data_IF_688459268154
#
_entry.id   IF_688459268154
#
_cell.length_a   1.000
_cell.length_b   1.000
_cell.length_c   1.000
_cell.angle_alpha   90.00
_cell.angle_beta   90.00
_cell.angle_gamma   90.00
#
_symmetry.space_group_name_H-M   'P 1'
#
loop_
_entity.id
_entity.type
_entity.pdbx_description
1 polymer ?
#
# COMPACT_ATOMS: atom_id res chain seq x y z
N UNK A 1 22.37 -25.44 7.76
CA UNK A 1 21.88 -26.22 6.32
C UNK A 1 22.17 -24.96 5.35
N UNK A 2 22.23 -23.72 5.85
CA UNK A 2 22.28 -22.49 4.57
C UNK A 2 23.46 -21.82 4.70
N UNK A 3 24.84 -22.16 5.69
CA UNK A 3 25.87 -21.67 5.42
C UNK A 3 26.75 -21.61 4.38
N UNK A 4 26.53 -22.00 3.96
CA UNK A 4 27.33 -22.19 2.03
C UNK A 4 26.07 -21.70 0.80
N UNK A 5 25.76 -20.77 0.72
CA UNK A 5 24.37 -20.35 0.00
C UNK A 5 25.68 -19.60 -1.06
N UNK A 6 26.36 -18.70 -0.83
CA UNK A 6 27.19 -18.73 -1.84
C UNK A 6 28.09 -19.33 -2.78
N UNK A 7 27.74 -20.60 -2.36
CA UNK A 7 28.82 -21.75 -2.84
C UNK A 7 27.70 -22.95 -4.17
N UNK A 8 26.67 -22.87 -3.38
CA UNK A 8 25.49 -23.40 -4.12
C UNK A 8 24.24 -22.63 -4.14
N UNK A 9 24.53 -22.65 -5.82
CA UNK A 9 23.70 -21.85 -6.53
C UNK A 9 22.14 -22.52 -6.64
N UNK A 10 22.43 -23.51 -6.63
CA UNK A 10 20.95 -24.42 -6.26
C UNK A 10 20.07 -23.92 -5.45
N UNK A 11 20.58 -24.23 -4.11
CA UNK A 11 19.94 -24.08 -2.81
C UNK A 11 19.81 -22.55 -2.76
N UNK A 12 20.32 -21.55 -3.84
CA UNK A 12 20.18 -20.16 -3.64
C UNK A 12 18.75 -19.66 -4.51
N UNK A 13 18.77 -20.57 -6.00
CA UNK A 13 17.60 -20.55 -6.46
C UNK A 13 16.17 -21.40 -6.03
N UNK A 14 16.53 -22.14 -4.74
CA UNK A 14 15.84 -22.21 -4.02
C UNK A 14 14.91 -21.25 -2.95
N UNK A 15 15.31 -20.55 -1.88
CA UNK A 15 15.40 -19.65 -1.73
C UNK A 15 14.52 -18.55 -1.96
N UNK A 16 15.34 -17.91 -3.58
CA UNK A 16 14.48 -17.34 -4.32
C UNK A 16 13.11 -17.41 -4.67
N UNK A 17 12.93 -18.50 -4.86
CA UNK A 17 11.52 -18.88 -5.89
C UNK A 17 10.48 -18.83 -4.25
N UNK A 18 11.14 -19.70 -3.03
CA UNK A 18 9.93 -19.86 -2.71
C UNK A 18 9.40 -18.23 -1.84
N UNK A 19 10.92 -17.38 -1.24
CA UNK A 19 10.39 -16.12 -1.02
C UNK A 19 9.88 -15.36 -2.43
N UNK A 20 9.58 -15.46 -3.80
CA UNK A 20 8.97 -14.88 -4.62
C UNK A 20 7.27 -15.54 -4.62
N UNK A 21 7.39 -16.54 -4.11
CA UNK A 21 6.00 -16.80 -4.48
C UNK A 21 5.19 -16.72 -2.93
N UNK A 22 5.83 -16.78 -2.02
CA UNK A 22 5.37 -15.61 -0.78
C UNK A 22 5.15 -14.15 -1.07
N UNK A 23 5.85 -13.73 -1.61
CA UNK A 23 5.80 -12.39 -1.65
C UNK A 23 4.60 -11.75 -2.97
N UNK A 24 4.53 -13.32 -3.82
CA UNK A 24 3.72 -12.91 -4.98
C UNK A 24 2.06 -13.48 -4.67
N UNK A 25 2.23 -14.30 -3.49
CA UNK A 25 0.98 -15.33 -3.91
C UNK A 25 0.60 -16.20 -2.48
N UNK A 26 1.15 -15.29 -1.43
CA UNK A 26 1.30 -15.89 0.23
C UNK A 26 1.27 -17.35 0.61
N UNK A 27 2.72 -18.12 -0.10
CA UNK A 27 2.87 -19.05 -0.06
C UNK A 27 3.62 -18.97 1.38
N UNK A 28 3.69 -20.36 1.85
CA UNK A 28 4.62 -20.39 2.75
C UNK A 28 6.05 -21.16 2.37
N UNK A 29 7.02 -20.08 3.52
CA UNK A 29 8.17 -20.09 3.50
C UNK A 29 8.76 -21.46 4.85
N UNK A 30 9.95 -22.50 4.11
CA UNK A 30 9.83 -23.35 4.78
C UNK A 30 10.74 -23.06 5.83
N UNK A 31 10.83 -23.38 6.82
CA UNK A 31 11.47 -22.89 7.83
C UNK A 31 13.08 -23.01 7.54
N UNK A 32 13.69 -23.82 7.47
CA UNK A 32 14.88 -23.74 7.13
C UNK A 32 15.90 -21.87 6.63
N UNK A 33 14.53 -21.64 5.58
CA UNK A 33 14.80 -20.68 5.42
C UNK A 33 14.47 -19.13 6.37
N UNK A 34 13.22 -18.91 6.81
CA UNK A 34 13.27 -18.54 8.06
C UNK A 34 14.18 -18.00 8.98
N UNK A 35 14.90 -19.72 9.66
CA UNK A 35 15.29 -19.73 10.70
C UNK A 35 16.93 -18.71 10.21
N UNK A 36 17.13 -18.93 8.64
CA UNK A 36 18.77 -18.86 8.48
C UNK A 36 18.50 -17.21 8.29
N UNK A 37 17.86 -16.80 7.66
CA UNK A 37 17.34 -14.81 7.24
C UNK A 37 16.73 -14.29 8.75
N UNK A 38 16.37 -15.01 9.94
CA UNK A 38 16.35 -14.23 11.29
C UNK A 38 14.85 -13.30 11.36
N UNK A 39 13.75 -14.10 10.62
CA UNK A 39 12.13 -14.12 10.47
C UNK A 39 11.67 -14.62 11.59
N UNK A 40 11.71 -15.47 11.78
CA UNK A 40 11.09 -16.91 12.52
C UNK A 40 10.48 -16.51 13.30
N UNK A 41 10.67 -15.44 13.94
CA UNK A 41 9.74 -14.94 15.13
C UNK A 41 8.14 -14.14 14.71
N UNK A 42 8.20 -13.24 13.63
CA UNK A 42 7.78 -12.29 12.47
C UNK A 42 7.21 -13.36 12.27
N UNK A 43 7.37 -14.77 11.42
CA UNK A 43 6.91 -15.25 10.61
C UNK A 43 5.27 -16.30 11.37
N UNK A 44 6.62 -17.00 12.69
CA UNK A 44 5.35 -17.78 13.22
C UNK A 44 4.65 -16.73 14.35
N UNK A 45 5.08 -15.60 14.44
CA UNK A 45 3.58 -14.36 15.17
C UNK A 45 2.86 -14.08 13.89
N UNK A 46 2.63 -14.02 12.96
CA UNK A 46 1.99 -13.99 11.76
C UNK A 46 1.24 -14.91 12.08
N UNK A 47 1.24 -16.12 11.52
CA UNK A 47 0.96 -17.47 11.29
C UNK A 47 -0.40 -17.48 12.75
N UNK A 48 0.68 -17.51 13.99
CA UNK A 48 -0.65 -17.40 15.29
C UNK A 48 -1.45 -16.40 15.32
N UNK A 49 -1.50 -15.07 14.90
CA UNK A 49 -2.53 -14.27 14.50
C UNK A 49 -3.51 -14.59 13.74
N UNK A 50 -3.41 -15.13 12.33
CA UNK A 50 -4.23 -15.97 11.57
C UNK A 50 -4.83 -16.91 11.52
N UNK A 51 -4.31 -18.05 12.67
CA UNK A 51 -5.09 -18.90 13.71
C UNK A 51 -6.17 -18.30 14.60
N UNK A 52 -6.20 -16.99 15.46
CA UNK A 52 -7.01 -17.28 16.38
C UNK A 52 -8.27 -16.86 15.60
N UNK A 53 -9.53 -17.19 16.31
CA UNK A 53 -11.05 -16.63 15.97
C UNK A 53 -10.48 -15.40 15.98
N UNK A 54 -11.70 -14.61 15.27
CA UNK A 54 -11.67 -13.37 15.10
C UNK A 54 -12.38 -12.48 15.85
N UNK A 55 -13.11 -12.93 17.26
CA UNK A 55 -13.60 -12.44 18.38
C UNK A 55 -12.29 -12.79 19.03
N UNK A 56 -11.62 -14.28 19.16
CA UNK A 56 -10.78 -13.99 20.54
C UNK A 56 -9.25 -12.81 20.02
N UNK A 57 -8.97 -12.60 18.59
CA UNK A 57 -7.75 -12.16 18.10
C UNK A 57 -8.42 -10.10 18.45
N UNK A 58 -9.76 -9.61 18.06
CA UNK A 58 -10.28 -8.44 18.48
C UNK A 58 -10.14 -8.31 20.35
N UNK A 59 -10.37 -9.09 20.63
CA UNK A 59 -10.00 -9.26 22.59
C UNK A 59 -8.92 -8.64 22.66
N UNK A 60 -8.13 -9.86 22.43
CA UNK A 60 -6.50 -9.88 22.68
C UNK A 60 -5.74 -8.51 22.08
N UNK A 61 -6.27 -7.75 21.06
CA UNK A 61 -5.84 -7.33 20.30
C UNK A 61 -6.69 -5.49 21.55
N UNK A 62 -7.56 -5.29 21.96
CA UNK A 62 -8.05 -4.50 22.65
C UNK A 62 -7.45 -4.50 24.34
N UNK A 63 -7.00 -5.82 24.47
CA UNK A 63 -6.61 -5.58 26.17
C UNK A 63 -4.40 -5.75 26.12
N UNK A 64 -4.60 -5.69 24.70
CA UNK A 64 -2.64 -4.97 24.29
C UNK A 64 -2.07 -6.44 24.25
N UNK A 65 -2.93 -7.73 24.72
CA UNK A 65 -1.91 -8.84 24.86
C UNK A 65 -0.75 -9.34 22.88
N UNK A 66 -1.79 -8.82 21.80
CA UNK A 66 -1.16 -9.23 20.85
C UNK A 66 -0.96 -7.69 20.08
N UNK A 67 -0.05 -7.84 19.26
CA UNK A 67 0.23 -6.73 18.59
C UNK A 67 -0.57 -6.79 16.85
N UNK A 68 -1.07 -5.56 16.38
CA UNK A 68 -1.89 -5.83 15.10
C UNK A 68 -1.13 -6.60 14.23
N UNK A 69 -1.79 -7.89 13.63
CA UNK A 69 -1.48 -8.25 12.20
C UNK A 69 -0.71 -7.77 11.23
N UNK A 70 -1.59 -6.92 10.96
CA UNK A 70 -1.19 -5.97 9.74
C UNK A 70 0.31 -5.11 9.83
N UNK A 71 0.77 -4.83 11.27
CA UNK A 71 2.36 -4.41 11.76
C UNK A 71 2.90 -5.43 11.74
N UNK A 72 2.78 -6.57 12.11
CA UNK A 72 3.70 -7.85 12.07
C UNK A 72 3.85 -8.15 10.47
N UNK A 73 2.51 -8.23 9.42
CA UNK A 73 2.49 -8.42 8.28
C UNK A 73 3.67 -7.32 7.83
N UNK A 74 3.60 -6.47 7.94
CA UNK A 74 4.43 -5.10 7.11
C UNK A 74 5.47 -5.33 7.54
N UNK A 75 6.14 -5.76 8.82
CA UNK A 75 7.45 -5.88 9.30
C UNK A 75 8.27 -7.29 8.59
N UNK A 76 7.24 -8.37 8.40
CA UNK A 76 7.14 -9.61 7.44
C UNK A 76 7.25 -9.06 6.02
N UNK A 77 6.72 -9.40 5.94
CA UNK A 77 6.62 -8.31 4.25
C UNK A 77 7.98 -7.56 3.87
N UNK A 78 8.58 -6.52 4.71
CA UNK A 78 9.42 -5.90 4.04
C UNK A 78 10.71 -6.65 4.59
N UNK A 79 11.17 -7.66 5.49
CA UNK A 79 11.97 -8.04 5.83
C UNK A 79 12.16 -9.28 3.99
N UNK A 80 11.10 -10.21 3.97
CA UNK A 80 11.29 -11.34 3.17
C UNK A 80 11.92 -10.21 1.71
N UNK A 81 10.82 -9.41 1.08
CA UNK A 81 11.59 -8.42 -0.08
C UNK A 81 13.04 -7.99 0.33
N UNK A 82 13.50 -7.51 1.65
CA UNK A 82 14.94 -7.17 1.75
C UNK A 82 15.86 -8.32 1.09
N UNK A 83 15.44 -9.31 1.89
CA UNK A 83 16.10 -10.68 1.59
C UNK A 83 16.16 -11.46 0.17
N UNK A 84 14.65 -11.09 -0.87
CA UNK A 84 14.26 -11.46 -1.56
C UNK A 84 15.16 -10.67 -2.93
N UNK A 85 15.19 -9.29 -2.81
CA UNK A 85 15.99 -8.29 -3.40
C UNK A 85 17.05 -8.10 -3.29
N UNK A 86 17.89 -8.70 -1.99
CA UNK A 86 19.59 -8.86 -1.87
C UNK A 86 20.18 -10.49 -2.65
N UNK A 87 19.38 -11.09 -2.81
CA UNK A 87 19.73 -12.34 -3.31
C UNK A 87 19.42 -12.27 -4.61
N UNK A 88 18.59 -11.86 -5.06
CA UNK A 88 18.06 -11.51 -6.66
C UNK A 88 18.73 -10.40 -7.23
N UNK A 89 19.65 -11.14 -8.41
CA UNK A 89 20.52 -10.00 -8.98
C UNK A 89 19.38 -8.97 -10.06
N UNK A 90 18.82 -9.93 -10.68
CA UNK A 90 17.54 -9.00 -11.78
C UNK A 90 16.35 -9.76 -10.73
N UNK A 91 15.19 -8.80 -9.99
CA UNK A 91 13.67 -9.53 -10.02
C UNK A 91 13.38 -9.95 -11.33
N UNK A 92 12.53 -10.71 -11.54
CA UNK A 92 11.15 -11.19 -11.86
C UNK A 92 10.28 -10.08 -12.50
N UNK A 93 9.87 -10.08 -14.02
CA UNK A 93 9.05 -8.81 -14.27
C UNK A 93 7.71 -8.71 -13.41
N UNK A 94 7.11 -9.92 -13.41
CA UNK A 94 5.73 -9.66 -12.16
C UNK A 94 6.27 -9.12 -10.72
N UNK A 95 6.73 -9.27 -10.36
CA UNK A 95 7.26 -8.70 -9.19
C UNK A 95 7.74 -6.86 -9.18
N UNK A 96 8.67 -6.58 -10.37
CA UNK A 96 8.46 -5.04 -10.71
C UNK A 96 7.32 -4.61 -11.22
N UNK A 97 6.52 -5.18 -11.42
CA UNK A 97 5.01 -5.15 -11.87
C UNK A 97 4.23 -4.76 -11.15
N UNK A 98 4.25 -5.36 -9.70
CA UNK A 98 3.90 -5.45 -8.47
C UNK A 98 3.95 -4.04 -7.64
N UNK A 99 5.10 -4.00 -7.90
CA UNK A 99 5.87 -2.48 -7.08
C UNK A 99 6.06 -1.34 -7.88
N UNK A 100 5.65 -1.26 -9.36
CA UNK A 100 5.22 -0.42 -9.89
C UNK A 100 3.90 -0.32 -9.75
N UNK A 101 2.86 -0.84 -9.68
CA UNK A 101 1.29 -0.51 -8.76
C UNK A 101 1.17 -0.03 -7.76
N UNK A 102 2.64 -0.45 -6.79
CA UNK A 102 2.42 0.37 -5.41
C UNK A 102 3.31 1.83 -5.49
N UNK A 103 3.91 2.16 -6.35
CA UNK A 103 4.04 3.18 -6.76
C UNK A 103 3.55 3.84 -7.29
N UNK A 104 2.73 3.36 -7.93
CA UNK A 104 1.49 4.62 -8.63
C UNK A 104 0.63 4.45 -7.61
N UNK A 105 -0.25 3.60 -7.00
CA UNK A 105 -1.12 4.02 -5.44
C UNK A 105 -0.39 5.28 -4.64
N UNK A 106 0.67 4.87 -4.34
CA UNK A 106 1.89 6.14 -3.15
C UNK A 106 1.66 7.10 -4.05
N UNK A 107 2.01 7.46 -5.59
CA UNK A 107 1.93 8.61 -6.49
C UNK A 107 0.17 9.33 -6.21
N UNK A 108 -0.73 8.42 -6.35
CA UNK A 108 -2.32 9.00 -5.60
C UNK A 108 -2.43 9.72 -4.57
N UNK A 109 -1.72 8.49 -3.70
CA UNK A 109 -2.13 9.03 -2.13
C UNK A 109 -1.20 10.62 -2.15
N UNK A 110 -0.31 10.58 -2.67
CA UNK A 110 0.53 12.08 -2.73
C UNK A 110 -0.19 13.01 -3.37
N UNK A 111 -0.45 13.10 -4.14
CA UNK A 111 -1.46 13.81 -5.55
C UNK A 111 -2.59 13.97 -4.96
N UNK A 112 -3.47 13.18 -3.83
CA UNK A 112 -4.65 13.01 -3.65
C UNK A 112 -4.99 12.25 -2.28
N UNK A 113 -4.77 13.36 -1.38
CA UNK A 113 -4.56 12.31 0.20
C UNK A 113 -5.73 12.00 0.60
N UNK A 114 -7.57 12.52 -0.30
CA UNK A 114 -8.54 11.49 0.60
C UNK A 114 -8.22 10.30 -0.50
N UNK A 115 -7.76 9.78 -1.24
CA UNK A 115 -7.75 8.21 -1.60
C UNK A 115 -7.51 7.30 -0.62
N UNK A 116 -6.70 7.43 0.08
CA UNK A 116 -6.29 6.84 1.27
C UNK A 116 -7.75 6.11 1.81
N UNK A 117 -8.37 6.50 1.78
CA UNK A 117 -10.53 6.09 1.80
C UNK A 117 -10.92 5.11 0.24
N UNK A 118 -10.02 4.84 -0.62
CA UNK A 118 -10.37 4.10 -1.70
C UNK A 118 -10.78 2.97 -1.23
N UNK A 119 -11.51 2.13 -0.45
CA UNK A 119 -11.05 0.80 -0.16
C UNK A 119 -11.15 -0.32 -1.33
N UNK A 120 -11.73 0.30 -2.70
CA UNK A 120 -11.43 -0.94 -3.82
C UNK A 120 -9.69 -0.77 -3.88
N UNK A 121 -8.99 0.13 -4.07
CA UNK A 121 -7.45 0.29 -4.43
C UNK A 121 -6.90 0.08 -3.82
N UNK A 122 -6.89 0.99 -2.32
CA UNK A 122 -6.28 0.87 -1.31
C UNK A 122 -6.60 0.04 -0.12
N UNK A 123 -5.54 -1.03 0.33
CA UNK A 123 -6.29 -1.54 1.41
C UNK A 123 -5.21 -1.08 2.72
N UNK A 124 -5.85 -1.43 3.97
CA UNK A 124 -5.39 -0.76 5.09
C UNK A 124 -3.87 -1.66 5.46
N UNK A 125 -3.52 -2.84 5.23
CA UNK A 125 -2.45 -3.85 4.94
C UNK A 125 -1.34 -2.77 4.03
N UNK A 126 -1.12 -2.38 2.54
CA UNK A 126 -1.00 -1.37 1.98
C UNK A 126 -0.96 0.05 3.13
N UNK A 127 -1.40 0.49 3.61
CA UNK A 127 -1.13 1.85 4.39
C UNK A 127 -0.12 1.58 5.48
N UNK A 128 -0.37 0.34 6.25
CA UNK A 128 0.62 0.29 7.40
C UNK A 128 2.27 -0.92 6.87
N UNK A 129 2.16 -1.10 5.60
CA UNK A 129 3.40 -1.62 5.04
C UNK A 129 4.16 0.41 4.18
N UNK A 130 3.39 0.78 4.31
CA UNK A 130 4.18 2.59 4.02
C UNK A 130 4.30 3.07 5.14
N UNK A 131 3.63 2.77 6.57
CA UNK A 131 3.51 3.72 7.25
C UNK A 131 2.39 5.20 6.76
N UNK A 132 1.67 5.21 6.48
CA UNK A 132 0.73 6.25 5.84
C UNK A 132 -0.34 5.95 6.93
N UNK A 133 -0.27 7.11 7.82
CA UNK A 133 -1.65 7.03 8.63
C UNK A 133 -2.94 7.54 7.98
N UNK A 134 -3.93 6.86 7.88
CA UNK A 134 -5.21 7.22 7.20
C UNK A 134 -6.15 8.29 7.87
N UNK A 135 -5.88 8.02 9.48
CA UNK A 135 -6.35 9.77 9.97
C UNK A 135 -5.67 11.29 10.51
N UNK A 136 -4.20 10.96 9.65
CA UNK A 136 -3.98 11.95 9.74
C UNK A 136 -4.42 13.27 8.29
N UNK A 137 -3.57 14.38 8.95
CA UNK A 137 -4.48 15.46 7.92
C UNK A 137 -4.08 15.06 6.55
N UNK A 138 -4.50 15.62 5.62
CA UNK A 138 -4.55 15.84 4.03
C UNK A 138 -2.80 15.49 4.13
N UNK A 139 -2.07 16.92 4.39
CA UNK A 139 -0.84 17.53 3.96
C UNK A 139 -0.02 16.57 4.74
N UNK A 140 -0.26 15.92 5.86
CA UNK A 140 0.52 14.30 6.56
C UNK A 140 1.03 13.30 5.41
N UNK A 141 -0.83 12.87 5.17
CA UNK A 141 -1.40 11.76 4.36
C UNK A 141 -0.14 12.12 3.06
N UNK A 142 -0.37 13.51 2.43
CA UNK A 142 0.16 13.55 1.50
C UNK A 142 1.98 13.27 1.63
N UNK A 143 2.89 13.46 2.76
CA UNK A 143 3.80 13.83 3.03
C UNK A 143 4.60 12.67 3.72
N UNK A 144 3.56 11.59 4.14
CA UNK A 144 3.96 10.31 4.77
C UNK A 144 3.65 9.24 3.34
N UNK A 145 3.04 9.99 2.19
CA UNK A 145 3.14 8.87 0.72
C UNK A 145 4.27 8.98 -0.32
N UNK A 146 4.63 10.58 -0.07
CA UNK A 146 5.85 11.12 -1.11
C UNK A 146 7.15 10.00 -0.33
N UNK A 147 7.04 10.22 1.16
CA UNK A 147 8.79 9.61 1.63
C UNK A 147 8.39 8.22 1.54
N UNK A 148 7.47 7.54 1.70
CA UNK A 148 6.87 6.01 0.88
C UNK A 148 7.70 5.59 -0.57
N UNK A 149 7.06 7.03 -1.44
CA UNK A 149 7.08 6.81 -2.90
C UNK A 149 8.67 7.07 -3.20
N UNK A 150 9.65 8.06 -2.43
CA UNK A 150 11.10 7.98 -2.74
C UNK A 150 11.32 6.92 -1.93
N UNK A 151 11.68 5.90 -1.26
CA UNK A 151 11.75 4.87 -0.31
C UNK A 151 12.18 3.89 -1.49
N UNK A 152 10.57 3.74 -2.55
CA UNK A 152 10.54 2.35 -2.97
C UNK A 152 10.79 2.71 -3.94
N UNK A 153 10.95 3.91 -4.75
CA UNK A 153 12.04 4.39 -6.50
C UNK A 153 13.48 4.18 -6.03
N UNK A 154 13.54 4.40 -5.32
CA UNK A 154 15.63 4.43 -4.55
C UNK A 154 15.87 2.76 -4.10
N UNK A 155 14.94 2.08 -4.21
CA UNK A 155 15.16 0.54 -4.42
C UNK A 155 14.84 0.00 -5.67
N UNK A 156 13.99 0.18 -6.00
CA UNK A 156 13.55 0.13 -7.75
C UNK A 156 14.44 0.52 -8.38
N UNK A 157 15.27 1.85 -8.25
CA UNK A 157 16.71 2.47 -9.27
C UNK A 157 17.48 1.33 -9.02
N UNK A 158 17.75 0.60 -7.84
CA UNK A 158 18.85 -0.06 -7.35
C UNK A 158 18.65 -1.37 -8.16
N UNK A 159 17.54 -1.93 -8.33
CA UNK A 159 17.23 -3.42 -8.77
C UNK A 159 17.15 -3.29 -10.12
N UNK A 160 16.93 -2.23 -10.92
CA UNK A 160 16.27 -2.10 -12.80
C UNK A 160 17.22 -1.18 -13.17
N UNK A 161 18.51 -0.27 -12.71
CA UNK A 161 19.57 0.85 -13.16
C UNK A 161 18.68 1.93 -13.70
N UNK A 162 16.98 1.96 -14.04
CA UNK A 162 16.41 2.76 -14.16
C UNK A 162 16.13 4.13 -13.64
N UNK A 163 16.08 5.47 -14.37
CA UNK A 163 16.03 6.41 -13.77
C UNK A 163 15.19 7.05 -12.97
N UNK A 164 15.48 7.78 -11.80
CA UNK A 164 13.95 7.74 -10.23
C UNK A 164 13.10 8.59 -11.37
N UNK A 165 11.72 8.50 -10.64
CA UNK A 165 10.68 9.16 -10.80
C UNK A 165 10.22 10.29 -9.76
N UNK A 166 10.56 9.95 -8.61
CA UNK A 166 9.72 11.24 -7.56
C UNK A 166 10.45 12.44 -7.98
N UNK A 167 11.04 12.80 -8.57
CA UNK A 167 12.00 14.47 -8.72
C UNK A 167 10.93 14.89 -9.70
N UNK A 168 10.74 14.37 -10.38
CA UNK A 168 9.64 15.14 -11.48
C UNK A 168 8.18 14.37 -11.45
N UNK A 169 7.99 13.91 -10.85
CA UNK A 169 6.50 13.65 -9.94
C UNK A 169 6.15 15.14 -9.28
N UNK A 170 6.95 14.96 -8.23
CA UNK A 170 6.50 15.63 -6.90
C UNK A 170 6.79 17.43 -7.68
N UNK A 171 8.07 17.35 -8.27
CA UNK A 171 7.63 19.01 -9.23
C UNK A 171 6.58 18.95 -9.52
N UNK A 172 5.74 18.11 -10.75
CA UNK A 172 5.03 18.60 -11.38
C UNK A 172 3.74 18.51 -10.56
N UNK A 173 3.44 17.95 -9.03
CA UNK A 173 2.20 17.74 -8.32
C UNK A 173 2.68 19.68 -7.14
N UNK A 174 3.45 20.05 -7.37
CA UNK A 174 4.30 21.11 -6.56
C UNK A 174 3.04 22.25 -7.76
N UNK A 175 3.87 22.02 -8.85
CA UNK A 175 3.62 23.18 -9.99
C UNK A 175 1.95 23.01 -10.07
N UNK A 176 1.08 21.94 -9.89
CA UNK A 176 -0.14 22.16 -10.34
C UNK A 176 -1.14 22.23 -8.70
N UNK A 177 -0.46 22.31 -7.61
CA UNK A 177 -1.40 23.00 -6.70
C UNK A 177 -0.69 24.49 -6.37
N UNK A 178 0.13 24.81 -6.87
CA UNK A 178 0.60 26.34 -7.05
C UNK A 178 -0.35 27.32 -7.93
N UNK A 179 -0.51 26.57 -9.27
CA UNK A 179 -1.37 27.03 -9.77
C UNK A 179 -2.79 26.65 -10.27
N UNK A 180 -3.25 25.86 -8.72
CA UNK A 180 -4.69 26.05 -8.40
C UNK A 180 -4.75 27.63 -7.54
N UNK A 181 -5.27 28.54 -7.72
CA UNK A 181 -5.35 29.53 -7.11
C UNK A 181 -6.80 28.95 -6.33
N UNK A 182 -6.64 29.05 -5.04
CA UNK A 182 -8.21 28.48 -4.50
C UNK A 182 -9.31 29.32 -5.46
N UNK A 183 -10.07 28.38 -6.19
CA UNK A 183 -11.24 28.26 -6.74
C UNK A 183 -12.02 29.30 -5.66
N UNK A 184 -12.42 30.15 -4.99
CA UNK A 184 -13.96 30.76 -4.49
C UNK A 184 -14.47 30.27 -5.34
N UNK A 185 -14.72 29.12 -4.65
CA UNK A 185 -16.31 28.59 -5.27
C UNK A 185 -16.86 29.28 -5.56
N UNK A 186 -17.68 29.76 -7.17
CA UNK A 186 -19.15 30.64 -6.96
C UNK A 186 -20.04 30.23 -6.25
N UNK A 187 -20.78 30.86 -5.15
CA UNK A 187 -21.53 30.12 -4.78
C UNK A 187 -23.08 29.64 -5.24
N UNK A 188 -23.17 28.57 -5.63
CA UNK A 188 -24.10 28.41 -6.39
C UNK A 188 -25.34 28.63 -5.81
N UNK A 189 -26.28 30.14 -6.84
CA UNK A 189 -27.51 30.75 -6.29
C UNK A 189 -28.39 29.47 -6.59
N UNK A 190 -29.07 28.72 -5.74
CA UNK A 190 -30.03 28.11 -6.11
C UNK A 190 -30.99 28.98 -7.26
N UNK A 191 -30.92 28.65 -8.69
CA UNK A 191 -31.90 28.58 -9.53
C UNK A 191 -33.35 28.48 -8.43
N UNK A 192 -34.29 28.91 -8.28
CA UNK A 192 -35.57 28.49 -8.41
C UNK A 192 -36.07 27.95 -9.33
N UNK A 193 -36.31 26.58 -9.12
CA UNK A 193 -36.77 25.58 -9.51
C UNK A 193 -38.44 26.71 -10.57
N UNK A 194 -38.80 26.92 -11.56
CA UNK A 194 -40.26 27.06 -11.80
C UNK A 194 -40.67 25.93 -11.91
N UNK A 195 -41.44 26.03 -10.40
CA UNK A 195 -42.96 25.11 -10.46
C UNK A 195 -44.08 25.72 -11.64
N UNK A 196 -44.24 25.23 -12.35
CA UNK A 196 -45.66 25.21 -13.21
C UNK A 196 -46.81 24.75 -12.25
N UNK A 197 -47.01 25.92 -12.40
CA UNK A 197 -48.51 26.21 -11.39
C UNK A 197 -49.58 25.12 -11.91
N UNK A 198 -50.15 24.44 -10.89
CA UNK A 198 -51.25 23.35 -11.01
C UNK A 198 -52.38 24.43 -12.04
N UNK A 199 -52.81 23.39 -13.20
CA UNK A 199 -53.38 23.72 -14.00
C UNK A 199 -55.01 24.11 -13.40
N UNK A 200 -55.87 25.14 -13.09
CA UNK A 200 -57.26 25.38 -12.47
C UNK A 200 -58.41 24.78 -13.67
N UNK A 201 -59.10 24.27 -13.10
CA UNK A 201 -60.18 23.62 -13.07
C UNK A 201 -61.07 23.58 -14.08
N UNK A 202 -61.35 22.80 -15.01
CA UNK A 202 -61.95 22.87 -16.12
C UNK A 202 -63.75 22.59 -15.77
N UNK A 203 -64.43 23.57 -15.94
CA UNK A 203 -65.49 24.07 -15.29
C UNK A 203 -66.58 23.26 -16.25
N UNK A 204 -67.59 22.41 -15.61
CA UNK A 204 -68.62 21.62 -15.96
C UNK A 204 -69.82 22.96 -15.97
N UNK A 205 -70.80 22.64 -16.20
CA UNK A 205 -71.93 23.30 -16.40
C UNK A 205 -72.38 24.46 -17.65
N UNK A 206 -73.62 23.68 -18.25
CA UNK A 206 -74.84 22.84 -17.56
C UNK A 206 -75.50 22.22 -18.63
#
# INVERSE_FOLDING_TARGET
>A
MYSDLESDQRKREEVISSLYWSLMQNWDIPKSIYDHYGFTEDYRLFHQLEELEPAEYKRKRETGEVPDILEVDARLTRTVEKVFESLCGKPPAPYLDKMNEELEKLGQIAALPDSVHDILHITPAFLVKYGIDKNASATERSCQAEKAYRALDARFVKMTGRRPYADELFASLRQRKEKTPEAKRPKQVHKPILRNSPSKGRKMGL
#
